data_IF_974882764696
#
_entry.id   IF_974882764696
#
_cell.length_a   1.000
_cell.length_b   1.000
_cell.length_c   1.000
_cell.angle_alpha   90.00
_cell.angle_beta   90.00
_cell.angle_gamma   90.00
#
_symmetry.space_group_name_H-M   'P 1'
#
loop_
_entity.id
_entity.type
_entity.pdbx_description
1 polymer ?
#
# COMPACT_ATOMS: atom_id res chain seq x y z
N UNK A 1 -13.46 -9.61 23.87
CA UNK A 1 -12.33 -9.79 22.90
C UNK A 1 -11.61 -8.40 22.98
N UNK A 2 -11.00 -7.48 23.18
CA UNK A 2 -11.00 -6.61 22.69
C UNK A 2 -10.03 -6.10 21.59
N UNK A 3 -10.80 -5.27 20.47
CA UNK A 3 -10.41 -4.98 19.30
C UNK A 3 -8.83 -5.00 18.98
N UNK A 4 -8.01 -5.43 18.34
CA UNK A 4 -6.33 -5.44 18.40
C UNK A 4 -6.17 -4.31 17.79
N UNK A 5 -5.92 -3.12 18.21
CA UNK A 5 -5.51 -2.10 17.09
C UNK A 5 -4.27 -2.20 16.30
N UNK A 6 -4.77 -2.49 15.00
CA UNK A 6 -3.91 -2.92 13.81
C UNK A 6 -3.28 -1.76 13.35
N UNK A 7 -3.02 -0.37 13.92
CA UNK A 7 -1.82 0.46 13.32
C UNK A 7 -2.43 1.57 12.48
N UNK A 8 -3.36 1.86 11.62
CA UNK A 8 -4.11 2.55 11.21
C UNK A 8 -4.96 3.54 11.92
N UNK A 9 -4.61 4.47 12.08
CA UNK A 9 -5.51 5.09 12.75
C UNK A 9 -6.90 6.38 11.83
N UNK A 10 -8.14 6.24 11.80
CA UNK A 10 -8.98 6.81 10.61
C UNK A 10 -9.50 8.16 11.24
N UNK A 11 -9.31 7.80 12.68
CA UNK A 11 -9.90 9.62 13.52
C UNK A 11 -9.26 10.60 13.24
N UNK A 12 -8.03 10.39 12.53
CA UNK A 12 -6.73 11.63 12.40
C UNK A 12 -6.58 11.37 11.05
N UNK A 13 -7.30 10.75 10.40
CA UNK A 13 -6.67 10.85 8.61
C UNK A 13 -7.25 12.12 8.04
N UNK A 14 -6.49 12.68 7.49
CA UNK A 14 -6.76 13.93 6.87
C UNK A 14 -7.12 13.28 4.99
N UNK A 15 -8.34 13.21 4.70
CA UNK A 15 -9.32 12.36 3.88
C UNK A 15 -9.26 13.51 3.07
N UNK A 16 -9.34 15.20 3.13
CA UNK A 16 -9.89 16.19 2.20
C UNK A 16 -8.22 16.31 1.45
N UNK A 17 -7.40 16.14 1.97
CA UNK A 17 -6.23 16.74 1.84
C UNK A 17 -5.93 15.65 0.49
N UNK A 18 -5.98 14.51 1.09
CA UNK A 18 -5.62 13.38 -0.18
C UNK A 18 -6.34 13.07 -1.36
N UNK A 19 -7.78 13.28 -1.42
CA UNK A 19 -8.87 13.77 -2.15
C UNK A 19 -8.44 14.96 -3.06
N UNK A 20 -8.01 16.33 -2.65
CA UNK A 20 -7.67 17.53 -3.19
C UNK A 20 -6.30 17.56 -3.77
N UNK A 21 -5.34 16.53 -3.29
CA UNK A 21 -3.81 16.62 -3.88
C UNK A 21 -3.77 15.57 -4.68
N UNK A 22 -5.16 14.76 -5.12
CA UNK A 22 -5.25 13.51 -6.05
C UNK A 22 -5.24 14.28 -7.63
N UNK A 23 -3.82 13.64 -8.46
CA UNK A 23 -4.41 13.77 -10.03
C UNK A 23 -5.14 13.55 -10.04
N UNK A 24 -6.07 14.01 -11.18
CA UNK A 24 -6.82 13.55 -11.76
C UNK A 24 -6.46 12.20 -12.79
N UNK A 25 -7.05 11.57 -12.72
CA UNK A 25 -6.35 10.17 -13.55
C UNK A 25 -7.53 10.23 -14.06
N UNK A 26 -6.85 10.82 -15.30
CA UNK A 26 -7.38 10.51 -17.10
C UNK A 26 -6.64 8.70 -17.10
N UNK A 27 -8.01 7.79 -16.79
CA UNK A 27 -8.25 6.43 -17.29
C UNK A 27 -8.33 6.49 -18.94
N UNK A 28 -7.07 6.96 -19.59
CA UNK A 28 -7.09 6.67 -21.41
C UNK A 28 -6.92 5.05 -21.25
N UNK A 29 -7.97 4.36 -20.81
CA UNK A 29 -7.99 2.74 -21.12
C UNK A 29 -8.67 2.54 -22.38
N UNK A 30 -9.45 3.69 -22.98
CA UNK A 30 -10.25 3.38 -24.33
C UNK A 30 -9.48 2.17 -25.27
N UNK A 31 -8.35 1.82 -25.37
CA UNK A 31 -7.40 0.83 -26.09
C UNK A 31 -6.46 0.07 -25.41
N UNK A 32 -6.32 -0.24 -24.66
CA UNK A 32 -5.73 -1.15 -24.25
C UNK A 32 -6.51 -2.58 -23.18
N UNK A 33 -6.52 -3.28 -23.98
CA UNK A 33 -7.02 -4.98 -23.53
C UNK A 33 -6.48 -5.09 -21.86
N UNK A 34 -6.80 -4.62 -21.12
CA UNK A 34 -6.35 -5.21 -19.84
C UNK A 34 -5.87 -6.62 -19.84
N UNK A 35 -4.93 -6.92 -19.42
CA UNK A 35 -4.50 -8.58 -19.30
C UNK A 35 -5.37 -9.52 -18.33
N UNK A 36 -5.55 -10.70 -18.88
CA UNK A 36 -6.44 -11.68 -17.95
C UNK A 36 -6.65 -11.68 -16.71
N UNK A 37 -4.97 -11.14 -16.18
CA UNK A 37 -4.58 -11.51 -14.72
C UNK A 37 -3.33 -10.29 -14.44
N UNK A 38 -2.97 -9.77 -13.52
CA UNK A 38 -1.51 -8.99 -12.66
C UNK A 38 -1.49 -10.21 -11.80
N UNK A 39 -0.61 -11.00 -11.50
CA UNK A 39 -0.31 -12.06 -10.48
C UNK A 39 0.84 -10.60 -9.59
N UNK A 40 0.96 -10.09 -8.42
CA UNK A 40 2.15 -9.61 -7.73
C UNK A 40 3.07 -10.15 -7.26
N UNK A 41 2.71 -11.45 -6.78
CA UNK A 41 3.68 -12.50 -5.99
C UNK A 41 5.00 -12.52 -6.07
N UNK A 42 5.37 -12.80 -7.27
CA UNK A 42 6.51 -12.59 -7.81
C UNK A 42 7.52 -11.46 -7.60
N UNK A 43 6.79 -10.45 -7.77
CA UNK A 43 7.34 -9.20 -7.30
C UNK A 43 7.28 -8.53 -5.89
N UNK A 44 6.35 -8.71 -5.32
CA UNK A 44 6.64 -8.44 -3.34
C UNK A 44 6.13 -10.00 -2.75
N UNK A 45 7.51 -9.52 -1.47
CA UNK A 45 7.62 -10.43 -0.57
C UNK A 45 6.68 -10.44 0.75
N UNK A 46 6.07 -10.97 1.31
CA UNK A 46 5.21 -11.05 2.34
C UNK A 46 5.91 -10.78 3.68
N UNK A 47 6.12 -10.05 4.15
CA UNK A 47 6.35 -9.90 5.76
C UNK A 47 5.51 -9.16 6.98
N UNK A 48 5.76 -10.30 8.13
CA UNK A 48 5.10 -10.02 9.20
C UNK A 48 4.94 -9.17 10.26
N UNK A 49 4.47 -8.00 10.20
CA UNK A 49 4.21 -6.69 11.48
C UNK A 49 4.87 -6.96 12.30
N UNK A 50 4.41 -8.69 13.07
CA UNK A 50 4.23 -8.25 14.29
C UNK A 50 2.90 -7.93 15.02
N UNK A 51 3.29 -7.59 16.34
CA UNK A 51 2.82 -6.93 17.20
C UNK A 51 3.01 -5.61 17.66
N UNK A 52 3.38 -4.72 16.33
CA UNK A 52 4.10 -3.20 16.28
C UNK A 52 2.54 -3.11 15.35
N UNK A 53 2.19 -1.76 15.84
CA UNK A 53 1.05 -0.79 14.93
C UNK A 53 1.24 -0.30 13.48
N UNK A 54 2.22 -1.23 12.90
CA UNK A 54 3.04 -0.66 11.74
C UNK A 54 2.35 -1.08 10.01
N UNK A 55 1.09 -1.00 10.57
CA UNK A 55 0.90 -1.86 9.30
C UNK A 55 0.64 -0.67 7.82
N UNK A 56 1.05 0.20 8.62
CA UNK A 56 0.57 1.70 7.72
C UNK A 56 2.03 1.52 6.74
N UNK A 57 3.02 1.26 7.25
CA UNK A 57 4.54 0.78 7.09
C UNK A 57 4.77 -0.47 6.40
N UNK A 58 3.93 -1.31 6.09
CA UNK A 58 4.43 -2.24 5.26
C UNK A 58 2.97 -1.72 4.17
N UNK A 59 2.14 -1.47 4.46
CA UNK A 59 1.53 -1.57 2.93
C UNK A 59 1.53 -0.39 1.86
N UNK A 60 2.70 0.85 2.69
CA UNK A 60 3.15 1.64 1.66
C UNK A 60 4.41 1.28 1.17
N UNK A 61 5.40 -0.04 1.71
CA UNK A 61 6.27 0.00 1.40
C UNK A 61 6.41 -1.01 0.38
N UNK A 62 5.13 -2.26 0.11
CA UNK A 62 4.70 -3.24 -0.34
C UNK A 62 3.73 -2.45 -1.68
N UNK A 63 3.72 -1.36 -1.48
CA UNK A 63 3.13 -0.59 -2.81
C UNK A 63 4.17 -0.01 -3.86
N UNK A 64 5.43 0.40 -2.90
CA UNK A 64 6.58 0.62 -3.38
C UNK A 64 7.30 -0.13 -4.44
N UNK A 65 7.56 -1.18 -3.83
CA UNK A 65 7.92 -2.64 -4.13
C UNK A 65 7.34 -3.23 -5.32
N UNK A 66 6.16 -3.57 -5.12
CA UNK A 66 5.59 -3.77 -6.59
C UNK A 66 5.65 -2.71 -7.53
N UNK A 67 5.52 -1.62 -7.29
CA UNK A 67 5.78 -0.31 -8.67
C UNK A 67 7.09 -0.84 -9.01
N UNK A 68 8.20 -0.75 -8.05
CA UNK A 68 9.61 -1.37 -8.69
C UNK A 68 9.79 -2.50 -9.36
N UNK A 69 8.85 -3.83 -8.64
CA UNK A 69 9.06 -5.06 -9.90
C UNK A 69 8.30 -4.72 -10.93
N UNK A 70 7.53 -4.08 -11.13
CA UNK A 70 6.67 -3.83 -11.97
C UNK A 70 7.51 -3.01 -13.38
N UNK A 71 8.26 -1.71 -13.08
CA UNK A 71 9.16 -1.23 -13.96
C UNK A 71 10.46 -2.33 -14.21
N UNK A 72 10.88 -2.65 -13.53
CA UNK A 72 12.62 -3.27 -13.52
C UNK A 72 12.28 -4.72 -14.32
N UNK A 73 11.07 -5.32 -13.97
CA UNK A 73 10.82 -6.98 -13.64
C UNK A 73 11.57 -7.71 -12.96
N UNK A 74 12.14 -7.34 -11.92
CA UNK A 74 12.53 -7.68 -10.74
C UNK A 74 12.25 -8.39 -10.14
N UNK A 75 12.27 -9.48 -9.36
CA UNK A 75 11.89 -10.01 -8.29
C UNK A 75 11.66 -9.50 -6.43
N UNK A 76 11.25 -9.91 -6.04
CA UNK A 76 10.46 -9.33 -4.35
C UNK A 76 12.01 -9.85 -3.32
N UNK A 77 12.89 -9.96 -4.24
CA UNK A 77 14.01 -10.25 -3.07
C UNK A 77 15.32 -8.97 -3.14
N UNK A 78 15.05 -8.64 -4.62
CA UNK A 78 16.52 -8.15 -5.15
C UNK A 78 16.14 -6.66 -4.61
N UNK A 79 15.18 -6.27 -4.02
CA UNK A 79 14.97 -4.71 -3.17
C UNK A 79 13.90 -5.20 -2.85
N UNK A 80 14.01 -4.78 -1.12
CA UNK A 80 13.61 -4.27 -0.23
C UNK A 80 13.13 -2.96 0.78
N UNK A 81 12.21 -2.23 0.75
CA UNK A 81 12.31 -0.77 1.34
C UNK A 81 11.71 -1.38 2.65
N UNK A 82 12.42 0.15 3.79
CA UNK A 82 12.30 -0.49 5.32
C UNK A 82 10.47 -0.18 5.78
N UNK A 83 9.97 -0.91 6.26
CA UNK A 83 8.49 -0.54 6.65
C UNK A 83 8.75 0.23 7.91
N UNK A 84 9.87 -0.38 8.72
CA UNK A 84 9.93 0.77 9.85
C UNK A 84 10.36 2.20 9.70
N UNK A 85 11.11 2.56 8.62
CA UNK A 85 11.18 3.61 7.97
C UNK A 85 10.07 4.70 7.96
N UNK A 86 9.03 4.24 6.94
CA UNK A 86 8.17 4.45 6.35
C UNK A 86 7.33 4.66 7.67
N UNK A 87 6.94 3.82 8.68
CA UNK A 87 6.37 3.73 9.95
C UNK A 87 6.33 5.32 10.55
N UNK A 88 7.81 4.94 10.92
CA UNK A 88 8.01 6.10 12.22
C UNK A 88 8.23 7.34 11.47
N UNK A 89 8.45 7.56 10.39
CA UNK A 89 8.22 9.03 9.99
C UNK A 89 6.61 9.46 9.65
N UNK A 90 5.99 8.24 9.10
CA UNK A 90 4.50 8.90 9.18
C UNK A 90 3.93 9.04 10.75
N UNK A 91 4.48 8.24 11.46
CA UNK A 91 4.15 9.13 12.96
C UNK A 91 4.60 10.47 13.37
N UNK A 92 5.88 10.55 12.95
CA UNK A 92 6.32 12.23 13.22
C UNK A 92 5.58 12.91 12.57
N UNK A 93 5.27 13.01 11.38
CA UNK A 93 4.37 13.86 10.41
C UNK A 93 2.83 14.03 11.42
N UNK A 94 2.48 12.48 11.83
CA UNK A 94 1.07 12.68 12.71
C UNK A 94 1.27 13.08 14.11
N UNK A 95 2.45 13.34 14.54
CA UNK A 95 2.60 13.59 16.04
C UNK A 95 2.77 12.44 17.35
N UNK A 96 2.65 11.30 16.41
CA UNK A 96 2.26 10.15 17.48
C UNK A 96 3.89 9.89 17.54
N UNK A 97 5.01 9.81 17.37
CA UNK A 97 6.26 9.48 17.17
C UNK A 97 7.01 9.07 18.65
N UNK A 98 7.28 8.04 19.02
CA UNK A 98 7.35 7.82 20.45
C UNK A 98 6.32 7.01 21.22
N UNK A 99 5.49 6.04 20.67
CA UNK A 99 4.93 5.42 21.25
C UNK A 99 3.37 4.61 19.94
N UNK A 100 3.68 3.40 20.25
CA UNK A 100 3.30 2.04 19.46
C UNK A 100 1.34 2.68 19.10
N UNK A 101 1.13 3.64 18.27
CA UNK A 101 -0.67 3.89 18.06
C UNK A 101 -0.33 4.66 16.56
N UNK A 102 0.14 3.56 15.86
CA UNK A 102 -0.49 3.42 14.21
C UNK A 102 0.40 4.83 13.66
N UNK A 103 -0.57 5.15 12.14
CA UNK A 103 0.16 6.18 11.32
C UNK A 103 -1.42 6.55 10.37
N UNK A 104 -1.52 7.57 9.65
CA UNK A 104 -2.39 7.64 8.79
C UNK A 104 -2.25 7.25 7.56
N UNK A 105 -3.44 7.21 6.27
CA UNK A 105 -2.49 6.79 5.30
C UNK A 105 -2.09 8.09 4.56
N UNK A 106 -2.66 9.09 4.82
CA UNK A 106 -1.91 10.82 4.21
C UNK A 106 -0.89 10.65 4.78
N UNK A 107 0.10 10.48 5.61
CA UNK A 107 1.18 10.68 6.33
C UNK A 107 2.59 9.80 5.59
N UNK A 108 1.57 8.08 5.54
CA UNK A 108 2.31 7.40 4.48
C UNK A 108 2.67 8.00 2.79
N UNK A 109 1.40 8.40 2.40
CA UNK A 109 1.33 9.09 1.24
C UNK A 109 2.73 9.99 0.91
N UNK A 110 2.68 11.04 1.50
CA UNK A 110 3.56 12.10 1.98
C UNK A 110 5.20 11.80 2.12
N UNK A 111 5.23 10.80 2.52
CA UNK A 111 6.84 9.68 2.85
C UNK A 111 6.96 9.60 1.24
N UNK A 112 6.01 8.69 0.97
CA UNK A 112 6.19 7.93 -0.41
C UNK A 112 6.65 9.26 -1.60
N UNK A 113 5.77 10.58 -1.47
CA UNK A 113 6.12 11.28 -2.80
C UNK A 113 6.83 12.60 -2.23
N UNK A 114 7.68 13.10 -1.17
CA UNK A 114 8.23 14.07 -0.52
C UNK A 114 9.22 13.72 0.09
N UNK A 115 10.02 12.35 0.95
CA UNK A 115 10.99 11.98 1.27
C UNK A 115 11.18 10.66 0.61
N UNK A 116 10.60 9.75 0.51
CA UNK A 116 11.04 8.49 -0.73
C UNK A 116 10.77 7.48 0.31
N UNK A 117 11.58 5.87 -0.69
CA UNK A 117 11.22 4.86 -0.06
C UNK A 117 13.04 4.88 0.14
N UNK A 118 13.17 4.65 2.24
CA UNK A 118 14.42 4.22 2.13
C UNK A 118 14.55 2.47 2.20
N UNK A 119 16.01 1.69 1.39
CA UNK A 119 16.26 0.19 1.62
C UNK A 119 16.25 0.19 2.75
N UNK A 120 15.65 -1.17 3.02
CA UNK A 120 15.74 -2.06 4.04
C UNK A 120 16.94 -2.36 5.25
N UNK A 121 18.16 -2.72 3.97
CA UNK A 121 19.36 -2.53 4.83
C UNK A 121 20.07 -1.52 5.32
N UNK A 122 19.21 -0.14 5.10
CA UNK A 122 20.06 0.81 5.73
C UNK A 122 19.13 1.04 7.54
N UNK A 123 17.72 0.14 7.27
CA UNK A 123 16.97 0.16 8.57
C UNK A 123 15.71 -1.13 8.68
N UNK A 124 16.66 -1.94 8.64
CA UNK A 124 15.74 -3.53 9.20
C UNK A 124 14.75 -3.54 9.61
N UNK A 125 13.74 -4.37 9.40
CA UNK A 125 12.68 -4.22 10.35
C UNK A 125 12.85 -4.93 11.85
N UNK A 126 12.31 -4.27 12.52
CA UNK A 126 12.50 -4.94 14.17
C UNK A 126 11.08 -5.06 14.95
N UNK A 127 10.79 -5.68 15.78
CA UNK A 127 9.89 -5.58 17.07
C UNK A 127 10.62 -6.18 18.02
N UNK A 128 9.96 -5.48 19.58
CA UNK A 128 8.58 -4.23 19.29
C UNK A 128 9.30 -2.96 19.20
N UNK A 129 8.03 -2.06 19.41
CA UNK A 129 8.28 -0.51 19.25
C UNK A 129 9.82 -0.08 19.66
N UNK A 130 10.42 0.12 18.68
CA UNK A 130 11.68 1.36 19.38
C UNK A 130 11.68 1.86 20.86
N UNK A 131 12.44 1.89 21.62
CA UNK A 131 12.44 2.47 23.00
C UNK A 131 13.12 4.21 22.19
N UNK A 132 13.99 3.87 21.08
CA UNK A 132 14.65 5.32 21.12
C UNK A 132 13.65 5.67 19.72
N UNK A 133 13.03 5.49 19.32
CA UNK A 133 12.26 5.65 18.14
C UNK A 133 12.18 7.47 17.60
N UNK A 134 12.22 8.16 19.22
CA UNK A 134 12.52 9.58 18.18
C UNK A 134 13.76 10.13 17.93
N UNK A 135 14.46 9.29 17.58
CA UNK A 135 16.23 9.28 17.64
C UNK A 135 16.34 8.17 16.34
N UNK A 136 15.83 7.30 16.46
CA UNK A 136 16.57 6.11 15.38
C UNK A 136 16.91 6.44 13.90
N UNK A 137 15.56 7.66 13.31
CA UNK A 137 15.51 7.74 12.21
C UNK A 137 16.65 9.02 11.92
N UNK A 138 18.16 8.89 11.42
CA UNK A 138 18.97 10.49 11.56
C UNK A 138 18.64 10.87 10.04
N UNK A 139 19.29 11.93 9.66
CA UNK A 139 19.21 12.98 9.08
C UNK A 139 19.99 12.41 7.54
N UNK A 140 20.78 11.40 7.57
CA UNK A 140 21.53 10.98 6.73
C UNK A 140 20.57 9.84 5.71
N UNK A 141 19.76 8.83 6.62
CA UNK A 141 18.76 8.36 6.75
C UNK A 141 17.60 9.06 5.68
N UNK A 142 17.10 9.87 5.53
CA UNK A 142 16.20 10.92 5.54
C UNK A 142 16.82 11.86 3.77
N UNK A 143 18.08 11.87 4.05
CA UNK A 143 18.56 12.36 2.90
C UNK A 143 18.62 11.19 1.63
N UNK A 144 19.28 9.84 2.07
CA UNK A 144 19.63 8.32 1.56
C UNK A 144 17.93 8.32 1.09
N UNK A 145 16.76 8.52 1.51
CA UNK A 145 15.34 8.04 1.33
C UNK A 145 15.31 9.44 0.23
N UNK A 146 15.37 10.65 0.08
CA UNK A 146 15.40 11.89 -0.34
C UNK A 146 16.34 12.17 -1.41
N UNK A 147 17.17 11.26 -1.90
CA UNK A 147 18.28 11.72 -3.03
C UNK A 147 17.08 12.11 -4.10
N UNK A 148 18.01 12.65 -5.04
CA UNK A 148 17.51 13.01 -6.42
C UNK A 148 16.92 11.92 -6.95
N UNK A 149 17.87 10.88 -6.97
CA UNK A 149 17.54 9.40 -7.57
C UNK A 149 16.81 8.47 -7.01
N UNK A 150 15.95 9.59 -5.27
CA UNK A 150 15.38 8.71 -4.48
C UNK A 150 14.12 7.90 -5.03
N UNK A 151 13.41 6.34 -4.38
CA UNK A 151 12.77 5.80 -4.98
C UNK A 151 11.48 6.55 -4.38
N UNK A 152 10.75 7.69 -5.11
CA UNK A 152 9.89 8.63 -5.00
C UNK A 152 8.50 7.71 -5.60
N UNK A 153 7.15 7.75 -5.82
CA UNK A 153 6.11 8.08 -6.48
C UNK A 153 5.75 9.83 -6.83
N UNK A 154 5.26 9.98 -8.05
CA UNK A 154 4.98 11.56 -8.66
C UNK A 154 3.61 11.50 -8.22
N UNK A 155 2.59 10.51 -8.86
CA UNK A 155 1.20 10.31 -8.77
C UNK A 155 0.48 10.10 -7.91
N UNK A 156 -0.71 10.45 -7.28
CA UNK A 156 -1.71 9.37 -6.48
C UNK A 156 -2.84 9.49 -7.18
N UNK A 157 -3.78 8.79 -7.11
CA UNK A 157 -5.28 8.72 -7.02
C UNK A 157 -6.18 8.63 -5.47
N UNK A 158 -7.51 9.35 -5.32
CA UNK A 158 -8.31 8.99 -4.88
C UNK A 158 -9.42 7.98 -5.52
N UNK A 159 -9.32 6.85 -4.99
CA UNK A 159 -10.23 6.05 -5.51
C UNK A 159 -11.82 5.32 -4.77
N UNK A 160 -13.03 5.38 -5.53
CA UNK A 160 -14.21 5.56 -4.77
C UNK A 160 -15.34 4.02 -4.97
N UNK A 161 -14.37 3.22 -6.12
CA UNK A 161 -15.25 2.46 -6.55
C UNK A 161 -14.22 1.29 -6.63
N UNK A 162 -14.85 -0.56 -7.23
CA UNK A 162 -14.02 -1.50 -7.31
C UNK A 162 -13.86 -0.90 -9.09
N UNK A 163 -15.00 -0.56 -9.83
CA UNK A 163 -13.98 0.03 -11.07
C UNK A 163 -12.96 1.08 -11.01
N UNK A 164 -12.82 2.18 -10.01
CA UNK A 164 -11.45 2.79 -10.04
C UNK A 164 -10.75 1.97 -9.70
N UNK A 165 -10.70 1.07 -8.44
CA UNK A 165 -9.32 0.46 -8.49
C UNK A 165 -9.00 -0.88 -9.59
N UNK A 166 -9.91 -1.46 -9.95
CA UNK A 166 -9.67 -2.42 -11.05
C UNK A 166 -8.98 -1.31 -12.33
N UNK A 167 -9.60 -0.48 -12.26
CA UNK A 167 -9.24 0.48 -13.59
C UNK A 167 -7.92 0.82 -13.72
N UNK A 168 -7.26 0.97 -12.23
CA UNK A 168 -6.00 1.72 -11.90
C UNK A 168 -5.11 0.56 -12.01
N UNK A 169 -5.52 -0.59 -11.73
CA UNK A 169 -4.37 -2.07 -11.70
C UNK A 169 -4.26 -2.32 -12.96
N UNK A 170 -5.74 -2.27 -13.41
CA UNK A 170 -5.34 -3.03 -14.76
C UNK A 170 -4.41 -2.26 -15.85
N UNK A 171 -4.03 -0.80 -15.82
CA UNK A 171 -3.68 0.12 -16.53
C UNK A 171 -2.36 -0.13 -15.91
N UNK A 172 -1.74 -1.07 -15.57
CA UNK A 172 -0.26 -1.37 -14.68
C UNK A 172 0.39 0.28 -14.41
N UNK A 173 -0.69 0.99 -14.22
CA UNK A 173 -0.15 2.31 -13.71
C UNK A 173 0.01 2.69 -11.90
N UNK A 174 0.10 1.83 -11.42
CA UNK A 174 0.38 1.87 -9.84
C UNK A 174 -0.32 0.38 -9.09
N UNK A 175 -0.20 0.74 -7.46
CA UNK A 175 -0.93 -0.11 -6.49
C UNK A 175 -1.30 0.66 -5.83
N UNK A 176 -2.44 0.17 -4.79
CA UNK A 176 -3.57 0.49 -4.46
C UNK A 176 -2.88 0.71 -2.54
N UNK A 177 -2.85 1.26 -2.35
CA UNK A 177 -2.97 1.60 -0.85
C UNK A 177 -3.78 1.64 0.18
N UNK A 178 -4.78 0.94 0.85
CA UNK A 178 -5.73 0.97 1.54
C UNK A 178 -6.10 1.45 3.21
N UNK A 179 -6.39 2.05 3.50
CA UNK A 179 -6.76 1.94 4.99
C UNK A 179 -7.80 2.23 5.10
N UNK A 180 -8.51 0.71 5.58
CA UNK A 180 -9.74 0.41 6.25
C UNK A 180 -10.23 0.32 7.54
N UNK A 181 -11.60 0.42 7.56
CA UNK A 181 -12.17 -0.01 9.20
C UNK A 181 -11.55 -1.87 8.82
N UNK A 182 -10.98 -2.91 10.18
CA UNK A 182 -10.66 -3.85 10.24
C UNK A 182 -11.05 -4.53 11.59
N UNK A 183 -11.88 -5.64 11.40
CA UNK A 183 -11.89 -6.82 12.11
C UNK A 183 -11.41 -8.21 11.95
N UNK A 184 -12.46 -9.17 12.75
CA UNK A 184 -12.02 -10.64 12.40
C UNK A 184 -12.84 -11.16 10.98
N UNK A 185 -13.58 -10.42 10.47
CA UNK A 185 -14.30 -10.54 9.02
C UNK A 185 -13.45 -10.34 7.56
N UNK A 186 -12.41 -9.76 8.30
CA UNK A 186 -11.74 -9.26 7.20
C UNK A 186 -10.41 -9.75 6.68
N UNK A 187 -10.51 -10.92 7.51
CA UNK A 187 -9.41 -12.07 7.41
C UNK A 187 -9.70 -13.27 6.52
N UNK A 188 -8.65 -13.24 5.40
CA UNK A 188 -9.09 -14.32 4.23
C UNK A 188 -8.15 -15.88 4.33
N UNK A 189 -9.10 -16.35 5.65
CA UNK A 189 -8.67 -17.78 6.12
C UNK A 189 -8.51 -18.92 5.30
N UNK A 190 -9.24 -18.73 4.48
CA UNK A 190 -9.29 -19.60 2.83
C UNK A 190 -8.45 -19.04 1.69
N UNK A 191 -8.11 -17.96 2.15
CA UNK A 191 -7.33 -17.41 0.64
C UNK A 191 -8.06 -16.67 0.00
N UNK A 192 -9.36 -16.27 0.57
CA UNK A 192 -10.58 -15.34 0.09
C UNK A 192 -11.25 -14.64 0.69
N UNK A 193 -11.67 -13.22 0.74
CA UNK A 193 -12.87 -12.42 1.31
C UNK A 193 -13.71 -12.34 0.20
N UNK A 194 -15.09 -13.08 0.53
CA UNK A 194 -15.80 -13.10 0.23
C UNK A 194 -17.11 -11.64 0.46
N UNK A 195 -16.83 -11.67 1.74
CA UNK A 195 -17.90 -10.06 2.68
C UNK A 195 -17.17 -9.96 3.75
N UNK A 196 -17.48 -8.84 4.21
CA UNK A 196 -17.15 -8.19 5.23
C UNK A 196 -18.22 -7.87 6.23
N UNK A 197 -17.83 -7.43 7.89
CA UNK A 197 -19.26 -6.71 8.16
C UNK A 197 -18.27 -5.48 8.82
N UNK A 198 -18.46 -4.56 9.55
CA UNK A 198 -18.43 -3.48 10.26
C UNK A 198 -19.27 -2.95 11.62
N UNK A 199 -18.24 -2.71 12.41
CA UNK A 199 -18.69 -2.78 13.75
C UNK A 199 -18.19 -1.44 14.31
N UNK A 200 -18.63 -0.71 15.72
CA UNK A 200 -18.48 0.21 15.87
C UNK A 200 -17.06 -0.21 17.09
N UNK A 201 -16.82 -1.23 17.13
CA UNK A 201 -15.50 -1.58 18.03
C UNK A 201 -14.90 -1.79 17.20
N UNK A 202 -14.26 -2.02 15.72
CA UNK A 202 -13.44 -2.54 14.59
C UNK A 202 -12.16 -1.05 14.69
N UNK A 203 -10.94 -1.72 14.84
CA UNK A 203 -9.91 -1.16 14.53
C UNK A 203 -9.73 -0.32 13.07
N UNK A 204 -8.11 0.05 12.83
CA UNK A 204 -7.87 0.38 11.68
C UNK A 204 -6.90 -0.24 11.03
N UNK A 205 -6.26 -0.52 9.81
CA UNK A 205 -6.04 -1.11 9.27
C UNK A 205 -5.48 -1.34 7.87
N UNK A 206 -4.01 -1.03 7.49
CA UNK A 206 -3.08 -0.48 6.13
C UNK A 206 -3.06 -1.92 5.82
N UNK A 207 -3.01 -1.99 4.32
CA UNK A 207 -2.50 -3.27 3.51
C UNK A 207 -2.48 -2.73 2.21
N UNK A 208 -2.31 -3.60 1.18
CA UNK A 208 -1.77 -3.23 -0.31
C UNK A 208 -2.93 -3.63 -1.04
N UNK A 209 -3.10 -3.49 -2.14
CA UNK A 209 -3.62 -4.42 -3.46
C UNK A 209 -3.38 -4.14 -4.76
N UNK A 210 -2.55 -5.49 -4.78
CA UNK A 210 -1.68 -5.19 -6.10
C UNK A 210 -1.91 -5.93 -7.02
N UNK A 211 -2.87 -5.62 -8.01
CA UNK A 211 -2.75 -6.42 -9.19
C UNK A 211 -4.10 -7.12 -8.86
N UNK A 212 -4.65 -8.53 -10.07
CA UNK A 212 -5.47 -8.80 -9.96
C UNK A 212 -5.74 -10.45 -10.26
N UNK A 213 -6.51 -11.45 -10.05
CA UNK A 213 -6.85 -12.82 -10.24
C UNK A 213 -7.51 -13.15 -11.50
N UNK A 214 -7.42 -14.25 -12.26
CA UNK A 214 -7.96 -14.95 -13.20
C UNK A 214 -9.60 -15.28 -12.50
N UNK A 215 -9.92 -15.34 -11.47
CA UNK A 215 -11.15 -15.51 -10.49
C UNK A 215 -12.19 -14.32 -10.93
N UNK A 216 -13.33 -14.70 -11.29
CA UNK A 216 -14.27 -13.77 -11.30
C UNK A 216 -15.29 -13.94 -10.53
N UNK A 217 -16.06 -12.33 -10.22
CA UNK A 217 -17.65 -13.00 -9.41
C UNK A 217 -18.68 -13.17 -10.54
N UNK A 218 -19.71 -13.30 -10.34
CA UNK A 218 -21.01 -13.55 -11.35
C UNK A 218 -21.71 -12.65 -12.39
N UNK A 219 -20.47 -11.66 -12.13
CA UNK A 219 -20.45 -10.14 -13.03
C UNK A 219 -19.76 -10.09 -13.85
N UNK A 220 -18.64 -10.96 -13.77
CA UNK A 220 -17.51 -11.68 -14.71
C UNK A 220 -16.32 -10.25 -14.36
N UNK A 221 -16.62 -9.91 -12.78
CA UNK A 221 -15.16 -8.94 -12.48
C UNK A 221 -14.26 -9.38 -11.62
N UNK A 222 -12.72 -9.06 -11.88
CA UNK A 222 -12.12 -10.19 -11.14
C UNK A 222 -11.50 -9.70 -9.56
N UNK A 223 -11.08 -10.76 -9.32
CA UNK A 223 -10.65 -10.78 -7.72
C UNK A 223 -9.50 -10.01 -7.42
N UNK A 224 -9.62 -9.06 -6.51
CA UNK A 224 -8.68 -8.24 -6.70
C UNK A 224 -7.11 -8.70 -5.19
N UNK A 225 -5.93 -8.91 -6.03
CA UNK A 225 -4.97 -9.56 -4.57
C UNK A 225 -4.71 -8.18 -3.67
N UNK A 226 -4.97 -9.37 -2.50
CA UNK A 226 -4.41 -8.23 -0.72
C UNK A 226 -2.85 -8.92 -0.51
N UNK A 227 -2.34 -7.96 -0.56
CA UNK A 227 -1.05 -8.27 0.86
C UNK A 227 -1.36 -7.75 1.87
N UNK A 228 -1.45 -8.63 2.70
CA UNK A 228 -1.53 -8.48 4.16
C UNK A 228 -0.13 -8.65 5.09
N UNK A 229 0.11 -7.66 5.81
CA UNK A 229 1.21 -7.59 6.87
C UNK A 229 0.86 -8.56 8.16
N UNK A 230 0.06 -9.14 8.13
CA UNK A 230 -0.41 -10.54 9.14
C UNK A 230 -0.10 -11.73 8.98
N UNK A 231 -0.51 -12.73 9.59
CA UNK A 231 -0.40 -14.51 9.17
C UNK A 231 -1.13 -14.37 7.77
N UNK A 232 -2.10 -14.21 7.13
CA UNK A 232 -2.87 -14.26 6.17
C UNK A 232 -2.25 -13.48 5.12
N UNK A 233 -1.24 -13.53 4.75
CA UNK A 233 0.04 -13.10 3.36
C UNK A 233 -0.98 -12.65 2.53
N UNK A 234 -1.20 -13.55 1.37
CA UNK A 234 -1.86 -13.17 0.05
C UNK A 234 -3.50 -13.88 0.25
N UNK A 235 -4.30 -12.93 0.17
CA UNK A 235 -5.67 -13.27 -0.16
C UNK A 235 -6.62 -12.51 -1.43
N UNK A 236 -7.43 -13.32 -2.16
CA UNK A 236 -7.82 -12.87 -3.32
C UNK A 236 -9.11 -12.02 -2.28
N UNK A 237 -9.87 -10.85 -2.60
CA UNK A 237 -11.05 -10.07 -2.54
C UNK A 237 -11.83 -9.75 -3.59
N UNK A 238 -13.23 -10.18 -3.23
CA UNK A 238 -14.22 -9.84 -4.11
C UNK A 238 -14.89 -8.32 -4.32
N UNK A 239 -14.90 -8.42 -5.76
CA UNK A 239 -15.57 -6.98 -6.18
C UNK A 239 -16.34 -6.29 -5.25
N UNK A 240 -17.64 -6.90 -4.66
CA UNK A 240 -18.36 -6.65 -3.71
C UNK A 240 -17.90 -5.59 -2.45
N UNK A 241 -16.57 -6.69 -2.17
CA UNK A 241 -16.29 -6.49 -0.95
C UNK A 241 -15.03 -5.12 -1.30
N UNK A 242 -14.76 -4.79 -2.30
CA UNK A 242 -13.97 -3.72 -2.68
C UNK A 242 -14.60 -2.76 -2.66
N UNK A 243 -16.14 -2.40 -3.47
CA UNK A 243 -17.17 -1.49 -3.52
C UNK A 243 -17.85 -0.96 -2.20
N UNK A 244 -17.96 -2.14 -0.91
CA UNK A 244 -18.45 -1.71 0.35
C UNK A 244 -16.73 -0.97 1.10
N UNK A 245 -15.35 -1.46 0.60
CA UNK A 245 -14.63 -0.79 1.70
C UNK A 245 -14.55 1.04 1.00
N UNK A 246 -14.58 0.83 0.02
CA UNK A 246 -14.54 1.95 -1.15
C UNK A 246 -15.92 3.00 -0.57
N UNK A 247 -16.44 3.02 -0.28
CA UNK A 247 -17.93 3.55 0.84
C UNK A 247 -17.74 3.82 1.76
N UNK A 248 -16.84 3.06 2.82
CA UNK A 248 -17.37 3.09 4.12
C UNK A 248 -16.26 4.62 4.70
N UNK A 249 -16.84 4.87 5.42
CA UNK A 249 -16.40 6.11 5.99
C UNK A 249 -15.25 6.10 6.33
N UNK A 250 -14.92 5.03 7.53
CA UNK A 250 -13.19 5.21 7.47
C UNK A 250 -11.86 4.70 6.76
N UNK A 251 -12.79 4.45 5.60
CA UNK A 251 -12.10 4.04 4.40
C UNK A 251 -11.22 5.21 3.88
N UNK A 252 -9.65 5.58 3.23
CA UNK A 252 -8.88 5.89 2.45
C UNK A 252 -8.27 5.17 1.66
N UNK A 253 -8.94 5.09 0.18
CA UNK A 253 -8.16 4.35 -0.94
C UNK A 253 -7.31 5.02 -2.10
N UNK A 254 -6.19 4.79 -1.61
CA UNK A 254 -5.24 5.36 -2.80
C UNK A 254 -4.26 5.06 -3.54
N UNK A 255 -4.60 5.18 -4.73
CA UNK A 255 -3.54 4.70 -5.88
C UNK A 255 -2.38 5.24 -6.19
N UNK A 256 -1.20 4.77 -6.19
CA UNK A 256 0.46 5.25 -6.23
C UNK A 256 0.50 4.98 -7.30
N UNK A 257 1.58 5.72 -7.95
CA UNK A 257 2.18 5.39 -9.37
C UNK A 257 3.13 6.40 -9.85
N UNK A 258 3.80 5.60 -11.04
CA UNK A 258 5.20 7.01 -11.22
C UNK A 258 6.29 7.09 -10.35
N UNK A 259 6.46 5.64 -9.82
CA UNK A 259 7.66 5.61 -9.15
C UNK A 259 9.36 6.16 -9.49
N UNK A 260 9.80 7.21 -9.11
CA UNK A 260 10.95 7.85 -9.72
C UNK A 260 12.23 6.41 -9.40
N UNK A 261 13.18 5.62 -9.91
CA UNK A 261 14.05 5.27 -9.98
C UNK A 261 15.32 5.81 -10.19
N UNK A 262 16.52 5.69 -9.31
CA UNK A 262 18.25 6.30 -9.16
C UNK A 262 18.33 5.51 -10.72
N UNK A 263 18.78 6.06 -11.14
CA UNK A 263 19.92 5.65 -12.96
C UNK A 263 19.21 6.44 -13.71
N UNK A 264 20.70 6.48 -15.22
CA UNK A 264 19.99 6.79 -15.93
C UNK A 264 18.85 6.08 -16.74
N UNK A 265 18.55 4.81 -16.62
CA UNK A 265 17.85 4.26 -17.44
C UNK A 265 16.17 4.05 -16.76
N UNK A 266 15.60 5.23 -17.08
CA UNK A 266 14.01 5.73 -16.98
C UNK A 266 13.69 4.57 -18.15
N UNK A 267 13.19 3.16 -17.78
CA UNK A 267 12.72 2.11 -18.41
C UNK A 267 10.81 2.90 -18.51
N UNK A 268 10.62 3.51 -19.11
CA UNK A 268 9.31 4.00 -19.29
C UNK A 268 8.22 2.99 -19.24
N UNK A 269 7.19 2.30 -17.97
CA UNK A 269 6.70 1.86 -17.82
C UNK A 269 5.89 1.22 -19.12
N UNK A 270 5.95 2.16 -20.79
CA UNK A 270 5.39 1.43 -21.63
C UNK A 270 6.62 0.36 -22.39
N UNK A 271 7.66 0.47 -22.08
CA UNK A 271 8.62 -0.41 -22.24
C UNK A 271 8.95 -1.70 -21.13
N UNK A 272 7.95 -1.57 -20.77
CA UNK A 272 8.07 -2.55 -19.40
C UNK A 272 7.49 -4.02 -20.22
N UNK A 273 8.44 -5.10 -20.33
CA UNK A 273 7.93 -6.15 -20.93
C UNK A 273 7.53 -6.84 -20.55
N UNK A 274 6.04 -7.39 -20.36
CA UNK A 274 4.82 -8.00 -20.17
C UNK A 274 5.14 -8.96 -19.31
N UNK A 275 4.95 -9.06 -18.13
CA UNK A 275 5.18 -10.29 -17.24
C UNK A 275 4.85 -11.59 -18.26
N UNK A 276 5.50 -12.25 -18.78
CA UNK A 276 5.10 -13.66 -19.81
C UNK A 276 4.37 -14.59 -18.83
#
# INVERSE_FOLDING_TARGET
>A
MTTEFTGYDPTIENRDEIANTATPVLFALSDVEAPEEIDPRPLVRHDNQGNMGSCGGFGNTNCGEFLWGLITGSHSNDRQFSPLFSYLEAQRLDGLLGSDKGSTISSGLKISKEIGYLEAKHLPYSTPYPRNARTLITDEMRKTASAVQGFRIRSHAWLESYGDVFKYLASKAGAVYPGTSWNDSHYGRSGVVESVSFTNRDGGHAYAWLGYSKRKDKQGRNYIWRLNSHNDSWTEIAPSVIDQLCRHQWSSIVGMSDLLTPGPNRVSWKEAKPLG
#
